data_IF_624837864625
#
_entry.id   IF_624837864625
#
_cell.length_a   1.000
_cell.length_b   1.000
_cell.length_c   1.000
_cell.angle_alpha   90.00
_cell.angle_beta   90.00
_cell.angle_gamma   90.00
#
_symmetry.space_group_name_H-M   'P 1'
#
loop_
_entity.id
_entity.type
_entity.pdbx_description
1 polymer ?
#
# COMPACT_ATOMS: atom_id res chain seq x y z
N UNK A 1 -16.85 16.05 2.98
CA UNK A 1 -15.86 14.85 3.01
C UNK A 1 -15.48 14.38 4.29
N UNK A 2 -15.72 13.72 5.20
CA UNK A 2 -14.87 14.09 6.59
C UNK A 2 -13.23 13.42 6.29
N UNK A 3 -12.43 13.79 6.51
CA UNK A 3 -11.04 14.05 6.60
C UNK A 3 -10.75 13.02 7.25
N UNK A 4 -9.57 11.45 6.29
CA UNK A 4 -9.56 10.67 7.42
C UNK A 4 -8.18 11.21 8.18
N UNK A 5 -8.37 10.34 9.34
CA UNK A 5 -6.76 10.15 9.90
C UNK A 5 -5.71 9.45 9.23
N UNK A 6 -4.27 10.44 9.80
CA UNK A 6 -2.98 9.44 8.90
C UNK A 6 -3.05 8.07 9.10
N UNK A 7 -3.76 7.97 9.88
CA UNK A 7 -3.44 5.90 10.11
C UNK A 7 -5.10 5.36 10.45
N UNK A 8 -5.84 5.43 9.74
CA UNK A 8 -7.16 4.44 9.73
C UNK A 8 -7.23 3.15 10.05
N UNK A 9 -5.55 2.66 9.41
CA UNK A 9 -5.72 1.41 9.90
C UNK A 9 -5.26 0.65 10.99
N UNK A 10 -5.29 1.76 11.94
CA UNK A 10 -4.73 1.36 13.53
C UNK A 10 -5.98 0.15 14.06
N UNK A 11 -7.31 0.95 13.74
CA UNK A 11 -8.34 0.75 14.04
C UNK A 11 -8.58 -0.85 13.46
N UNK A 12 -8.46 -1.73 12.38
CA UNK A 12 -8.32 -2.68 11.79
C UNK A 12 -7.60 -3.79 12.27
N UNK A 13 -6.44 -2.95 13.22
CA UNK A 13 -5.21 -4.10 13.56
C UNK A 13 -5.98 -4.43 15.04
N UNK A 14 -7.18 -3.80 15.54
CA UNK A 14 -7.37 -4.45 16.71
C UNK A 14 -9.02 -5.31 16.62
N UNK A 15 -9.40 -5.58 14.87
CA UNK A 15 -10.51 -6.10 14.76
C UNK A 15 -10.16 -7.62 15.49
N UNK A 16 -11.08 -8.74 15.35
CA UNK A 16 -11.56 -9.86 15.80
C UNK A 16 -11.39 -10.65 14.64
N UNK A 17 -11.95 -10.48 13.29
CA UNK A 17 -11.82 -10.98 12.24
C UNK A 17 -10.48 -10.77 11.64
N UNK A 18 -9.86 -12.37 11.56
CA UNK A 18 -8.11 -12.19 11.23
C UNK A 18 -8.10 -11.31 9.73
N UNK A 19 -9.32 -11.55 8.70
CA UNK A 19 -9.30 -11.08 7.28
C UNK A 19 -8.61 -9.69 7.54
N UNK A 20 -9.56 -8.70 8.08
CA UNK A 20 -9.25 -7.17 8.50
C UNK A 20 -8.27 -7.27 9.20
N UNK A 21 -8.22 -7.82 10.26
CA UNK A 21 -6.51 -7.42 10.80
C UNK A 21 -5.15 -7.66 9.97
N UNK A 22 -5.19 -8.47 9.36
CA UNK A 22 -4.09 -8.36 7.99
C UNK A 22 -4.13 -7.85 7.32
N UNK A 23 -5.20 -7.53 6.85
CA UNK A 23 -5.02 -6.40 5.77
C UNK A 23 -5.11 -4.93 5.95
N UNK A 24 -5.56 -4.67 7.22
CA UNK A 24 -5.00 -3.73 7.68
C UNK A 24 -3.90 -3.28 8.37
N UNK A 25 -3.03 -4.64 8.71
CA UNK A 25 -1.91 -4.47 9.01
C UNK A 25 -1.02 -4.01 7.73
N UNK A 26 -1.43 -4.89 6.83
CA UNK A 26 -0.95 -4.99 5.36
C UNK A 26 -0.60 -3.56 4.53
N UNK A 27 -1.56 -2.95 4.92
CA UNK A 27 -1.98 -1.62 4.31
C UNK A 27 -1.09 -0.82 5.59
N UNK A 28 -1.03 -0.83 7.05
CA UNK A 28 -0.50 0.25 7.71
C UNK A 28 0.72 0.18 7.33
N UNK A 29 1.87 -0.78 7.35
CA UNK A 29 2.75 -1.30 7.08
C UNK A 29 3.22 -0.33 5.73
N UNK A 30 2.85 -0.99 4.76
CA UNK A 30 3.07 -0.30 3.40
C UNK A 30 2.64 1.04 3.04
N UNK A 31 1.85 1.78 3.71
CA UNK A 31 1.97 3.50 3.79
C UNK A 31 2.94 3.93 4.64
N UNK A 32 3.14 3.20 5.78
CA UNK A 32 4.80 3.28 6.83
C UNK A 32 5.66 3.43 5.81
N UNK A 33 6.00 2.66 5.11
CA UNK A 33 7.26 2.42 4.67
C UNK A 33 7.08 3.57 3.70
N UNK A 34 6.35 4.26 2.64
CA UNK A 34 6.14 5.69 1.52
C UNK A 34 6.71 6.55 2.79
N UNK A 35 6.06 6.84 3.91
CA UNK A 35 6.37 8.13 4.46
C UNK A 35 7.70 8.06 5.26
N UNK A 36 8.17 6.91 4.88
CA UNK A 36 10.00 6.74 5.50
C UNK A 36 10.64 7.58 4.36
N UNK A 37 10.29 7.24 3.30
CA UNK A 37 11.04 8.37 2.00
C UNK A 37 10.53 9.53 2.23
N UNK A 38 9.29 9.88 3.30
CA UNK A 38 8.42 11.32 2.51
C UNK A 38 7.85 11.82 1.39
N UNK A 39 7.09 10.38 0.90
CA UNK A 39 6.03 10.29 0.28
C UNK A 39 4.41 10.09 0.96
N UNK A 40 3.87 10.49 0.37
CA UNK A 40 2.69 11.14 0.83
C UNK A 40 1.48 10.08 0.15
N UNK A 41 0.54 9.23 -0.05
CA UNK A 41 -0.66 8.29 -0.26
C UNK A 41 -1.54 9.65 -0.59
N UNK A 42 -2.62 9.50 -1.53
CA UNK A 42 -3.29 10.03 -1.75
C UNK A 42 -4.48 9.29 -0.95
N UNK A 43 -6.08 10.75 -0.42
CA UNK A 43 -7.07 10.19 0.13
C UNK A 43 -7.81 9.14 -0.89
N UNK A 44 -7.44 9.31 -2.30
CA UNK A 44 -7.96 7.84 -3.16
C UNK A 44 -7.77 7.00 -2.41
N UNK A 45 -6.15 6.63 -2.47
CA UNK A 45 -5.56 5.49 -1.93
C UNK A 45 -6.66 4.70 -0.78
N UNK A 46 -6.37 5.53 0.61
CA UNK A 46 -6.63 4.94 1.53
C UNK A 46 -8.04 5.00 1.58
N UNK A 47 -9.14 5.77 0.73
CA UNK A 47 -10.21 4.99 0.70
C UNK A 47 -10.58 3.72 -0.07
N UNK A 48 -9.59 3.85 -0.97
CA UNK A 48 -9.61 2.06 -1.79
C UNK A 48 -8.73 1.11 -1.15
N UNK A 49 -8.05 1.01 0.27
CA UNK A 49 -7.77 0.35 0.77
C UNK A 49 -8.85 -0.23 2.10
N UNK A 50 -9.62 1.03 2.21
CA UNK A 50 -10.75 0.45 3.46
C UNK A 50 -11.50 -0.47 2.53
N UNK A 51 -11.61 0.31 1.49
CA UNK A 51 -12.81 -0.84 0.98
C UNK A 51 -12.06 -2.47 0.51
N UNK A 52 -10.74 -2.56 0.05
CA UNK A 52 -10.06 -4.00 0.23
C UNK A 52 -10.13 -4.20 1.64
N UNK A 53 -9.68 -4.09 2.83
CA UNK A 53 -10.08 -4.27 4.24
C UNK A 53 -11.65 -4.77 4.46
N UNK A 54 -12.37 -4.02 4.03
CA UNK A 54 -13.85 -3.96 4.30
C UNK A 54 -14.65 -5.58 3.70
N UNK A 55 -13.09 -5.94 2.59
CA UNK A 55 -13.62 -7.33 1.16
C UNK A 55 -14.65 -6.91 0.42
N UNK A 56 -15.07 -5.50 -0.10
CA UNK A 56 -15.76 -5.06 -1.17
C UNK A 56 -15.16 -5.12 -2.32
N UNK A 57 -13.67 -4.94 -2.31
CA UNK A 57 -13.12 -5.43 -3.30
C UNK A 57 -11.93 -6.36 -3.11
N UNK A 58 -10.78 -7.06 -3.56
CA UNK A 58 -9.95 -8.00 -3.94
C UNK A 58 -8.68 -6.68 -3.99
N UNK A 59 -7.14 -7.33 -3.97
CA UNK A 59 -6.30 -6.77 -4.34
C UNK A 59 -6.21 -6.40 -5.96
N UNK A 60 -6.22 -7.10 -6.58
CA UNK A 60 -5.90 -6.69 -7.87
C UNK A 60 -7.28 -5.64 -8.66
N UNK A 61 -8.72 -5.78 -7.94
CA UNK A 61 -9.29 -5.14 -8.36
C UNK A 61 -9.33 -3.38 -7.77
N UNK A 62 -8.17 -3.19 -6.75
CA UNK A 62 -7.68 -2.23 -6.31
C UNK A 62 -6.21 -1.37 -6.93
N UNK A 63 -6.01 -2.51 -7.54
CA UNK A 63 -4.89 -2.14 -8.45
C UNK A 63 -5.49 -1.72 -9.90
N UNK A 64 -6.49 -2.20 -10.09
CA UNK A 64 -6.77 -1.67 -11.45
C UNK A 64 -7.75 -0.10 -11.39
N UNK A 65 -8.32 -0.25 -9.86
CA UNK A 65 -9.27 1.75 -9.30
C UNK A 65 -7.91 2.59 -9.54
N UNK A 66 -6.55 2.25 -9.02
CA UNK A 66 -5.46 3.23 -8.92
C UNK A 66 -5.16 3.26 -10.17
N UNK A 67 -5.10 2.36 -11.22
CA UNK A 67 -4.41 2.60 -12.33
C UNK A 67 -5.25 3.40 -13.14
N UNK A 68 -6.52 3.11 -13.26
CA UNK A 68 -7.99 4.12 -13.91
C UNK A 68 -7.37 4.87 -13.30
N UNK A 69 -7.77 5.48 -12.44
CA UNK A 69 -7.95 6.98 -11.28
C UNK A 69 -6.24 7.81 -11.90
N UNK A 70 -5.74 6.72 -12.01
CA UNK A 70 -4.12 8.06 -12.47
C UNK A 70 -4.26 8.01 -13.89
N UNK A 71 -4.92 7.31 -15.16
CA UNK A 71 -5.11 7.46 -16.15
C UNK A 71 -5.99 8.51 -16.64
N UNK A 72 -6.69 9.09 -15.57
CA UNK A 72 -7.89 9.50 -15.61
C UNK A 72 -7.35 11.05 -15.42
N UNK A 73 -6.35 11.29 -14.31
CA UNK A 73 -6.22 12.39 -13.22
C UNK A 73 -4.91 11.80 -13.49
N UNK A 74 -4.01 12.34 -14.76
CA UNK A 74 -2.48 12.17 -15.18
C UNK A 74 -1.53 13.19 -14.10
N UNK A 75 -0.71 12.83 -13.52
CA UNK A 75 -0.17 13.55 -12.21
C UNK A 75 1.51 14.42 -14.03
N UNK A 76 1.15 16.22 -13.80
CA UNK A 76 2.04 16.51 -14.29
C UNK A 76 3.27 17.37 -14.03
N UNK A 77 3.18 17.17 -12.90
CA UNK A 77 4.28 17.70 -11.98
C UNK A 77 5.46 16.61 -11.40
N UNK A 78 6.61 16.85 -11.79
CA UNK A 78 7.45 15.74 -12.14
C UNK A 78 8.18 15.20 -10.42
N UNK A 79 7.79 16.48 -9.37
CA UNK A 79 7.76 16.46 -7.90
C UNK A 79 7.08 15.44 -7.60
N UNK A 80 5.89 15.71 -7.65
CA UNK A 80 4.38 14.73 -7.19
C UNK A 80 5.03 13.64 -7.46
N UNK A 81 5.48 13.00 -6.06
CA UNK A 81 5.34 11.47 -6.23
C UNK A 81 4.01 10.66 -5.66
N UNK A 82 2.81 11.13 -5.62
CA UNK A 82 2.02 10.46 -5.14
C UNK A 82 1.60 9.25 -5.62
N UNK A 83 1.47 9.64 -7.28
CA UNK A 83 0.79 8.17 -7.96
C UNK A 83 1.82 7.26 -7.68
N UNK A 84 3.05 7.43 -7.48
CA UNK A 84 3.91 5.78 -7.11
C UNK A 84 3.73 5.72 -5.72
N UNK A 85 3.45 6.71 -4.81
CA UNK A 85 3.27 6.16 -3.77
C UNK A 85 1.91 5.51 -3.41
N UNK A 86 1.11 5.55 -4.08
CA UNK A 86 -0.29 4.88 -4.35
C UNK A 86 0.25 3.42 -4.70
N UNK A 87 0.86 3.36 -5.82
CA UNK A 87 0.80 2.52 -6.62
C UNK A 87 1.84 1.12 -5.97
N UNK A 88 2.75 1.54 -5.37
CA UNK A 88 3.72 1.10 -4.83
C UNK A 88 3.06 0.83 -3.23
N UNK A 89 2.47 1.30 -2.55
CA UNK A 89 1.56 0.78 -1.32
C UNK A 89 0.53 -0.13 -1.76
N UNK A 90 0.00 -0.17 -2.70
CA UNK A 90 -1.44 -1.49 -3.23
C UNK A 90 -0.48 -2.78 -3.62
N UNK A 91 0.53 -2.68 -4.27
CA UNK A 91 1.39 -3.99 -4.23
C UNK A 91 1.81 -4.75 -2.57
N UNK A 92 2.67 -3.43 -2.47
CA UNK A 92 3.33 -4.08 -0.85
C UNK A 92 2.19 -4.44 0.06
N UNK A 93 1.07 -3.89 -0.13
CA UNK A 93 -0.20 -4.68 0.97
C UNK A 93 -0.74 -5.78 0.48
N UNK A 94 -0.95 -5.63 -0.74
CA UNK A 94 -0.89 -6.78 -1.38
C UNK A 94 -0.01 -8.19 -1.03
N UNK A 95 1.05 -8.14 -1.17
CA UNK A 95 2.16 -9.14 -1.37
C UNK A 95 2.39 -9.21 0.67
N UNK A 96 2.39 -8.56 1.20
CA UNK A 96 2.57 -8.50 2.57
C UNK A 96 1.07 -9.92 3.57
N UNK A 97 -0.47 -9.21 2.74
CA UNK A 97 -1.40 -10.05 2.80
C UNK A 97 -1.32 -11.67 2.66
N UNK A 98 -0.74 -11.69 1.17
CA UNK A 98 -0.41 -13.12 1.05
C UNK A 98 0.62 -13.78 1.63
N UNK A 99 1.26 -13.10 1.39
CA UNK A 99 2.33 -14.03 2.69
C UNK A 99 2.49 -14.07 4.30
N UNK A 100 1.35 -13.40 4.68
CA UNK A 100 1.36 -13.16 6.66
C UNK A 100 0.55 -14.38 7.02
N UNK A 101 -0.08 -15.34 6.24
CA UNK A 101 -0.60 -16.50 7.41
C UNK A 101 0.13 -17.59 7.52
N UNK A 102 1.81 -18.00 6.69
CA UNK A 102 2.55 -19.21 7.37
C UNK A 102 4.01 -18.50 7.66
N UNK A 103 3.90 -17.54 7.56
CA UNK A 103 5.90 -16.75 7.66
C UNK A 103 5.84 -16.71 9.23
N UNK A 104 7.24 -17.40 9.48
CA UNK A 104 7.78 -16.86 10.84
C UNK A 104 8.04 -15.57 11.11
N UNK A 105 8.28 -15.09 12.02
CA UNK A 105 8.83 -13.38 12.34
C UNK A 105 9.44 -13.26 11.26
N UNK A 106 10.69 -14.11 11.31
CA UNK A 106 12.09 -13.47 11.03
C UNK A 106 11.83 -13.98 9.83
N UNK A 107 11.15 -15.43 8.97
CA UNK A 107 10.50 -14.77 7.11
C UNK A 107 9.81 -13.51 6.71
N UNK A 108 9.28 -13.22 8.11
CA UNK A 108 8.45 -12.36 7.27
C UNK A 108 9.18 -11.12 6.94
N UNK A 109 10.09 -10.65 8.02
CA UNK A 109 11.00 -9.42 8.09
C UNK A 109 12.20 -9.74 7.10
N UNK A 110 12.54 -11.05 6.50
CA UNK A 110 13.47 -11.18 5.53
C UNK A 110 12.54 -11.03 4.03
N UNK A 111 11.46 -11.17 3.86
CA UNK A 111 10.72 -11.06 3.05
C UNK A 111 10.27 -9.53 2.55
N UNK A 112 9.91 -8.48 3.55
CA UNK A 112 9.83 -7.53 3.75
C UNK A 112 11.09 -6.73 3.36
N UNK A 113 12.23 -7.02 3.67
CA UNK A 113 13.52 -6.21 3.47
C UNK A 113 13.61 -6.77 2.19
N UNK A 114 13.18 -7.46 1.11
CA UNK A 114 13.27 -7.80 0.13
C UNK A 114 12.85 -7.07 -0.74
N UNK A 115 11.29 -7.45 -0.63
CA UNK A 115 10.45 -6.53 -1.59
C UNK A 115 10.73 -4.77 -1.09
N UNK A 116 11.35 -4.26 -0.19
CA UNK A 116 11.64 -3.36 0.03
C UNK A 116 12.60 -2.73 -1.47
N UNK A 117 13.51 -3.75 -1.19
CA UNK A 117 14.82 -3.64 -1.65
C UNK A 117 14.54 -3.68 -3.34
N UNK A 118 13.92 -4.50 -3.85
CA UNK A 118 13.60 -4.46 -5.30
C UNK A 118 12.74 -3.72 -5.58
N UNK A 119 11.95 -3.07 -4.88
CA UNK A 119 11.16 -1.99 -5.65
C UNK A 119 11.81 -0.84 -5.56
N UNK A 120 12.42 -0.69 -4.59
CA UNK A 120 13.71 0.43 -4.27
C UNK A 120 14.64 0.27 -5.66
N UNK A 121 14.92 -0.48 -5.89
CA UNK A 121 16.22 -1.22 -7.03
C UNK A 121 15.09 -0.59 -8.47
N UNK A 122 14.52 -1.06 -8.83
CA UNK A 122 13.26 -0.78 -9.99
C UNK A 122 12.93 0.38 -10.10
N UNK A 123 12.61 1.55 -8.65
CA UNK A 123 13.19 2.47 -8.99
C UNK A 123 13.90 3.54 -9.24
N UNK A 124 15.09 2.84 -9.01
CA UNK A 124 16.51 3.81 -9.14
C UNK A 124 16.80 3.65 -10.55
N UNK A 125 16.37 2.07 -11.12
CA UNK A 125 16.43 1.38 -12.63
C UNK A 125 16.15 2.62 -13.66
N UNK A 126 14.68 2.97 -13.35
CA UNK A 126 13.69 3.82 -14.06
C UNK A 126 14.02 5.15 -13.63
N UNK A 127 14.77 5.57 -12.53
CA UNK A 127 15.20 7.32 -12.88
C UNK A 127 16.76 7.11 -13.65
N UNK A 128 17.39 6.06 -13.52
CA UNK A 128 18.91 6.13 -14.24
C UNK A 128 18.67 6.41 -16.24
N UNK A 129 17.46 5.70 -16.72
CA UNK A 129 17.44 5.35 -17.45
C UNK A 129 16.71 6.73 -18.16
#
# INVERSE_FOLDING_TARGET
>A
MIKLDRDPFKEYMKETEPNKRYKGYAWHTAIGLQAVDGLKTSEYLLHTAIRNIEGEISFEEANALLQNYYEENPTRDATNRTEEADKVSARIAALISESSFSLTPNEYLSIHRKLFEDIYYNSLNICVH
#
